data_IF_526576100789
#
_entry.id   IF_526576100789
#
_cell.length_a   1.000
_cell.length_b   1.000
_cell.length_c   1.000
_cell.angle_alpha   90.00
_cell.angle_beta   90.00
_cell.angle_gamma   90.00
#
_symmetry.space_group_name_H-M   'P 1'
#
loop_
_entity.id
_entity.type
_entity.pdbx_description
1 polymer ?
#
# COMPACT_ATOMS: atom_id res chain seq x y z
N UNK A 1 -0.51 -7.18 -23.73
CA UNK A 1 -0.10 -7.13 -22.50
C UNK A 1 -1.28 -6.38 -21.48
N UNK A 2 -1.59 -6.88 -20.17
CA UNK A 2 -2.20 -6.11 -19.35
C UNK A 2 -1.60 -5.03 -18.57
N UNK A 3 -2.45 -3.73 -18.63
CA UNK A 3 -1.55 -3.09 -18.00
C UNK A 3 -1.00 -2.84 -16.61
N UNK A 4 -0.41 -2.43 -16.19
CA UNK A 4 0.22 -2.82 -14.97
C UNK A 4 -0.77 -1.81 -13.81
N UNK A 5 -0.92 -2.71 -12.69
CA UNK A 5 -2.47 -2.43 -11.73
C UNK A 5 -1.65 -1.12 -10.65
N UNK A 6 -2.83 -0.19 -10.64
CA UNK A 6 -1.59 1.01 -9.50
C UNK A 6 -2.23 0.74 -8.67
N UNK A 7 -1.10 0.53 -7.29
CA UNK A 7 -1.44 0.50 -6.15
C UNK A 7 -0.58 1.75 -5.77
N UNK A 8 -1.18 2.11 -4.02
CA UNK A 8 -0.63 3.18 -3.21
C UNK A 8 0.21 2.83 -2.17
N UNK A 9 1.56 2.98 -2.34
CA UNK A 9 2.40 2.23 -0.62
C UNK A 9 2.92 2.99 0.10
N UNK A 10 2.64 3.09 1.61
CA UNK A 10 2.97 4.40 2.27
C UNK A 10 4.17 3.15 3.41
N UNK A 11 5.33 3.92 3.52
CA UNK A 11 6.36 3.60 4.69
C UNK A 11 6.59 4.50 5.30
N UNK A 12 7.97 4.22 6.14
CA UNK A 12 8.26 5.16 7.26
C UNK A 12 10.05 5.82 6.79
N UNK A 13 10.42 4.59 5.60
CA UNK A 13 11.70 4.93 5.32
C UNK A 13 11.82 4.86 3.73
N UNK A 14 12.32 5.76 2.63
CA UNK A 14 12.15 6.03 1.44
C UNK A 14 13.53 5.29 0.66
N UNK A 15 14.37 4.98 1.49
CA UNK A 15 15.00 2.95 0.83
C UNK A 15 13.78 1.89 0.60
N UNK A 16 13.57 1.73 1.74
CA UNK A 16 12.62 0.67 2.06
C UNK A 16 11.04 0.69 0.65
N UNK A 17 10.78 1.93 0.55
CA UNK A 17 9.75 2.36 -0.46
C UNK A 17 10.08 2.14 -1.91
N UNK A 18 11.38 2.57 -2.26
CA UNK A 18 11.86 2.62 -3.35
C UNK A 18 12.11 0.80 -3.45
N UNK A 19 12.55 -0.03 -2.85
CA UNK A 19 12.87 -1.13 -2.84
C UNK A 19 11.76 -1.79 -3.49
N UNK A 20 10.43 -1.64 -2.30
CA UNK A 20 9.15 -2.51 -2.51
C UNK A 20 8.41 -1.95 -4.23
N UNK A 21 8.44 -0.92 -4.43
CA UNK A 21 8.05 -0.14 -5.64
C UNK A 21 9.12 -1.26 -6.71
N UNK A 22 10.24 -1.19 -6.52
CA UNK A 22 11.11 -1.60 -7.42
C UNK A 22 10.33 -3.02 -7.79
N UNK A 23 10.32 -3.90 -6.73
CA UNK A 23 10.24 -5.45 -6.19
C UNK A 23 8.60 -5.64 -7.27
N UNK A 24 7.65 -4.50 -6.95
CA UNK A 24 6.10 -4.73 -7.52
C UNK A 24 6.06 -4.80 -9.13
N UNK A 25 7.08 -3.95 -9.67
CA UNK A 25 6.80 -4.35 -11.17
C UNK A 25 7.02 -5.90 -11.50
N UNK A 26 6.69 -6.20 -12.96
CA UNK A 26 5.95 -5.47 -13.73
C UNK A 26 4.70 -5.70 -13.41
N UNK A 27 3.93 -6.18 -12.29
CA UNK A 27 2.66 -6.64 -12.53
C UNK A 27 1.60 -5.36 -11.17
N UNK A 28 2.43 -4.40 -10.81
CA UNK A 28 1.22 -3.40 -10.33
C UNK A 28 2.49 -2.34 -10.72
N UNK A 29 2.19 -1.23 -10.79
CA UNK A 29 2.29 0.28 -10.66
C UNK A 29 2.23 1.13 -8.88
N UNK A 30 3.04 0.99 -8.96
CA UNK A 30 3.16 2.02 -7.72
C UNK A 30 3.42 3.56 -8.09
N UNK A 31 1.95 3.94 -8.14
CA UNK A 31 1.60 5.16 -8.44
C UNK A 31 2.30 6.47 -7.59
N UNK A 32 1.89 6.07 -5.72
CA UNK A 32 2.10 6.75 -4.81
C UNK A 32 3.27 5.90 -4.65
N UNK A 33 4.13 6.61 -3.52
CA UNK A 33 5.24 6.03 -2.80
C UNK A 33 5.79 6.76 -1.57
N UNK A 34 4.59 7.13 -0.51
CA UNK A 34 4.73 8.11 0.66
C UNK A 34 5.47 7.50 1.08
N UNK A 35 7.10 7.92 2.02
CA UNK A 35 7.76 7.66 3.01
C UNK A 35 7.93 8.48 4.00
N UNK A 36 7.00 9.78 4.26
CA UNK A 36 6.69 10.74 5.36
C UNK A 36 5.61 10.37 5.65
N UNK A 37 5.24 9.79 7.06
CA UNK A 37 4.08 9.48 7.49
C UNK A 37 2.92 10.53 7.70
N UNK A 38 3.33 12.06 8.25
CA UNK A 38 2.85 13.18 8.30
C UNK A 38 2.18 13.44 6.89
N UNK A 39 3.03 13.34 6.20
CA UNK A 39 2.42 13.53 4.70
C UNK A 39 1.55 12.65 3.76
N UNK A 40 2.35 11.77 4.22
CA UNK A 40 1.26 10.66 3.44
C UNK A 40 -0.16 10.16 4.05
N UNK A 41 -0.57 10.93 5.02
CA UNK A 41 -1.65 11.19 6.24
C UNK A 41 -2.97 12.44 5.13
N UNK A 42 -2.04 13.50 4.58
CA UNK A 42 -2.68 14.36 3.81
C UNK A 42 -2.91 13.73 2.51
N UNK A 43 -1.93 13.52 1.87
CA UNK A 43 -2.04 13.27 0.69
C UNK A 43 -3.00 11.89 -0.15
N UNK A 44 -2.73 11.00 0.81
CA UNK A 44 -3.23 9.66 0.38
C UNK A 44 -4.83 9.82 0.57
N UNK A 45 -5.74 10.07 1.26
CA UNK A 45 -6.94 11.02 1.34
C UNK A 45 -7.27 11.70 0.27
N UNK A 46 -6.58 12.60 -0.44
CA UNK A 46 -6.57 13.08 -1.47
C UNK A 46 -7.10 12.57 -2.41
N UNK A 47 -5.91 11.66 -2.79
CA UNK A 47 -5.37 10.79 -4.04
C UNK A 47 -7.01 9.52 -3.88
N UNK A 48 -7.35 9.21 -3.06
CA UNK A 48 -8.55 8.23 -3.02
C UNK A 48 -9.66 8.80 -3.16
N UNK A 49 -10.23 9.74 -2.73
CA UNK A 49 -11.31 10.69 -2.27
C UNK A 49 -11.36 11.10 -4.45
N UNK A 50 -10.53 11.02 -5.05
CA UNK A 50 -10.20 11.07 -6.56
C UNK A 50 -10.47 12.76 -6.80
N UNK A 51 -9.33 13.42 -5.95
CA UNK A 51 -9.03 14.75 -5.85
C UNK A 51 -7.51 15.08 -5.47
N UNK A 52 -6.47 14.09 -6.50
CA UNK A 52 -5.06 13.91 -6.11
C UNK A 52 -4.36 15.75 -6.19
N UNK A 53 -3.27 15.78 -5.17
CA UNK A 53 -2.49 17.19 -5.29
C UNK A 53 -2.12 16.70 -6.66
N UNK A 54 -1.24 17.55 -7.18
CA UNK A 54 -0.30 18.09 -8.24
C UNK A 54 0.96 17.76 -8.21
N UNK A 55 1.15 16.27 -8.84
CA UNK A 55 2.65 15.54 -8.63
C UNK A 55 3.37 16.28 -8.10
N UNK A 56 3.72 17.43 -8.89
CA UNK A 56 4.90 18.47 -8.18
C UNK A 56 4.91 18.86 -6.78
N UNK A 57 3.82 18.77 -6.58
CA UNK A 57 3.43 19.22 -4.46
C UNK A 57 3.67 18.01 -3.77
N UNK A 58 3.47 16.89 -4.39
CA UNK A 58 3.83 15.77 -3.40
C UNK A 58 5.33 15.60 -2.70
N UNK A 59 5.22 14.96 -1.42
CA UNK A 59 6.55 15.11 -0.44
C UNK A 59 7.33 14.25 -1.59
N UNK A 60 6.90 13.00 -2.16
CA UNK A 60 7.59 12.07 -2.76
C UNK A 60 7.37 12.18 -4.18
N UNK A 61 8.41 11.69 -5.08
CA UNK A 61 8.49 11.22 -6.48
C UNK A 61 9.01 10.22 -6.80
N UNK A 62 8.91 9.36 -5.97
CA UNK A 62 8.63 7.49 -5.77
C UNK A 62 8.13 7.26 -6.93
N UNK A 63 6.83 7.29 -6.73
CA UNK A 63 5.66 6.63 -7.46
C UNK A 63 5.51 7.11 -9.37
N UNK A 64 5.25 6.36 -9.80
CA UNK A 64 4.35 6.96 -11.30
C UNK A 64 3.76 8.08 -11.12
N UNK A 65 3.44 8.57 -10.08
CA UNK A 65 2.68 9.58 -10.16
C UNK A 65 1.52 9.86 -10.97
N UNK A 66 0.81 9.37 -11.76
CA UNK A 66 0.30 9.00 -12.80
C UNK A 66 -1.61 8.56 -11.86
N UNK A 67 -2.28 9.89 -11.76
CA UNK A 67 -3.15 9.41 -11.20
C UNK A 67 -4.66 9.60 -11.76
N UNK A 68 -4.59 9.20 -13.53
CA UNK A 68 -5.36 8.99 -14.39
C UNK A 68 -6.29 7.66 -14.07
N UNK A 69 -5.54 6.33 -13.55
CA UNK A 69 -6.13 5.47 -13.19
C UNK A 69 -6.30 5.50 -11.45
N UNK A 70 -7.83 5.15 -11.03
CA UNK A 70 -7.58 4.99 -9.55
C UNK A 70 -6.64 3.63 -8.81
N UNK A 71 -6.44 4.27 -7.89
CA UNK A 71 -5.61 3.04 -7.12
C UNK A 71 -6.50 2.18 -6.79
N UNK A 72 -6.13 0.89 -7.13
CA UNK A 72 -6.83 -0.91 -6.54
C UNK A 72 -6.50 -1.01 -4.99
N UNK A 73 -5.18 0.01 -4.16
CA UNK A 73 -5.19 -0.90 -2.86
C UNK A 73 -4.34 0.49 -2.29
N UNK A 74 -4.28 0.47 -0.83
CA UNK A 74 -3.56 1.08 0.52
C UNK A 74 -2.88 0.19 0.67
N UNK A 75 -1.30 0.46 0.91
CA UNK A 75 -0.31 -0.62 1.23
C UNK A 75 0.27 0.13 2.19
N UNK A 76 -0.10 0.21 3.46
CA UNK A 76 0.87 0.26 4.91
C UNK A 76 2.60 -0.46 5.11
N UNK A 77 3.36 -0.22 5.23
CA UNK A 77 4.25 -0.92 5.67
C UNK A 77 4.66 -0.92 7.34
N UNK A 78 5.33 -1.70 7.73
CA UNK A 78 5.06 -2.38 9.10
C UNK A 78 6.41 -0.76 10.05
N UNK A 79 6.03 0.22 9.16
CA UNK A 79 6.41 1.33 10.36
C UNK A 79 5.12 2.35 10.48
N UNK A 80 4.41 1.97 10.38
CA UNK A 80 3.04 2.48 10.69
C UNK A 80 2.59 1.77 12.28
N UNK A 81 2.49 2.25 13.26
CA UNK A 81 1.92 1.88 14.31
C UNK A 81 0.61 1.68 13.83
N UNK A 82 -0.27 0.73 15.54
CA UNK A 82 -1.68 1.35 15.13
C UNK A 82 -2.29 2.51 14.75
N UNK A 83 -1.90 3.46 15.71
CA UNK A 83 -2.64 4.54 16.13
C UNK A 83 -2.53 5.07 14.74
N UNK A 84 -1.18 5.34 14.19
CA UNK A 84 -0.83 5.79 13.02
C UNK A 84 -1.41 5.82 12.01
N UNK A 85 -2.01 4.23 11.52
CA UNK A 85 -2.96 3.75 10.68
C UNK A 85 -3.98 4.11 10.57
N UNK A 86 -4.47 3.99 12.30
CA UNK A 86 -6.25 4.40 12.31
C UNK A 86 -6.15 5.82 12.02
N UNK A 87 -5.45 6.82 12.47
CA UNK A 87 -5.65 7.91 11.94
C UNK A 87 -5.27 8.17 10.41
N UNK A 88 -4.76 7.85 9.55
CA UNK A 88 -4.76 7.48 8.06
C UNK A 88 -6.26 6.63 7.69
N UNK A 89 -6.40 5.73 8.16
CA UNK A 89 -7.95 4.96 7.81
C UNK A 89 -9.02 6.26 8.34
N UNK A 90 -9.13 6.79 9.34
CA UNK A 90 -10.34 8.07 9.74
C UNK A 90 -9.65 9.06 8.34
N UNK A 91 -8.77 9.51 8.38
CA UNK A 91 -8.74 10.52 7.07
C UNK A 91 -8.80 9.70 5.75
N UNK A 92 -9.07 8.73 5.61
CA UNK A 92 -9.59 8.59 4.44
C UNK A 92 -10.94 8.36 4.27
N UNK A 93 -11.69 7.74 5.46
CA UNK A 93 -13.05 8.36 5.76
C UNK A 93 -13.22 9.22 5.82
N UNK A 94 -12.62 9.92 6.43
CA UNK A 94 -14.07 11.72 6.13
C UNK A 94 -13.57 12.49 5.09
N UNK A 95 -12.39 12.13 3.85
CA UNK A 95 -12.28 12.32 2.48
C UNK A 95 -13.02 11.77 1.66
N UNK A 96 -13.51 10.25 1.74
CA UNK A 96 -14.42 9.90 1.39
C UNK A 96 -15.81 9.95 1.78
N UNK A 97 -16.19 10.61 2.85
CA UNK A 97 -17.51 10.67 3.58
C UNK A 97 -17.84 10.03 5.00
N UNK A 98 -17.77 8.87 4.01
CA UNK A 98 -18.12 7.56 4.98
C UNK A 98 -17.26 6.05 4.74
N UNK A 99 -17.15 5.33 5.77
CA UNK A 99 -16.67 3.98 5.64
C UNK A 99 -16.81 3.09 4.24
N UNK A 100 -18.10 2.98 3.78
CA UNK A 100 -18.91 2.48 2.43
C UNK A 100 -18.30 3.42 1.44
N UNK A 101 -17.81 4.81 1.03
CA UNK A 101 -17.56 4.85 0.51
C UNK A 101 -15.83 4.96 -0.14
N UNK A 102 -15.21 3.82 0.73
CA UNK A 102 -13.83 4.21 0.26
C UNK A 102 -13.81 3.48 -0.65
N UNK A 103 -12.89 3.56 -1.62
CA UNK A 103 -12.71 2.48 -2.85
C UNK A 103 -11.95 1.70 -2.84
N UNK A 104 -11.47 1.27 -2.18
CA UNK A 104 -10.54 0.79 -2.11
C UNK A 104 -9.62 -0.34 -0.80
N UNK A 105 -9.42 -1.78 -0.41
CA UNK A 105 -8.88 -2.09 0.43
C UNK A 105 -7.72 -1.70 0.92
N UNK A 106 -7.34 -1.75 2.15
CA UNK A 106 -6.13 -1.35 3.12
C UNK A 106 -5.90 -3.26 3.11
N UNK A 107 -4.20 -2.80 2.77
CA UNK A 107 -3.23 -3.62 3.15
C UNK A 107 -1.73 -3.69 4.57
N UNK A 108 -1.76 -3.86 5.73
CA UNK A 108 -0.65 -3.74 6.62
C UNK A 108 -0.29 -4.64 6.95
N UNK A 109 1.13 -4.65 6.38
CA UNK A 109 2.51 -5.25 6.95
C UNK A 109 2.23 -5.00 8.22
N UNK A 110 2.48 -6.34 9.23
CA UNK A 110 2.33 -6.76 10.64
C UNK A 110 3.71 -6.78 11.08
N UNK A 111 4.28 -5.61 11.90
CA UNK A 111 5.81 -6.30 12.04
C UNK A 111 5.73 -7.52 13.35
N UNK A 112 4.64 -7.66 13.95
CA UNK A 112 4.16 -8.84 15.13
C UNK A 112 4.06 -9.84 13.95
N UNK A 113 3.20 -9.78 13.22
CA UNK A 113 3.24 -11.41 11.89
C UNK A 113 4.63 -11.46 11.23
N UNK A 114 4.93 -10.28 11.04
CA UNK A 114 6.14 -10.84 10.39
C UNK A 114 7.76 -11.46 11.71
N UNK A 115 7.27 -10.84 12.83
CA UNK A 115 8.95 -11.16 14.15
C UNK A 115 8.22 -12.56 14.15
N UNK A 116 6.77 -13.32 14.25
CA UNK A 116 6.57 -14.47 14.25
C UNK A 116 7.04 -15.53 13.41
N UNK A 117 7.08 -15.06 12.14
CA UNK A 117 7.85 -15.66 11.20
C UNK A 117 8.83 -15.98 10.86
N UNK A 118 9.49 -14.80 11.54
CA UNK A 118 11.15 -14.85 11.72
C UNK A 118 11.61 -15.93 12.48
N UNK A 119 10.76 -15.88 13.90
CA UNK A 119 10.97 -17.02 14.98
C UNK A 119 10.80 -18.34 14.46
N UNK A 120 9.48 -18.64 13.98
CA UNK A 120 9.49 -19.86 13.37
C UNK A 120 10.47 -20.41 12.07
N UNK A 121 11.17 -19.39 11.80
CA UNK A 121 11.91 -20.09 10.73
C UNK A 121 11.47 -19.57 9.24
N UNK A 122 10.49 -19.03 9.21
CA UNK A 122 9.17 -19.24 8.25
C UNK A 122 9.57 -17.54 7.40
N UNK A 123 10.69 -17.10 7.76
CA UNK A 123 10.85 -15.75 6.84
C UNK A 123 12.17 -15.16 7.23
N UNK A 124 12.43 -14.05 6.57
CA UNK A 124 13.69 -12.73 6.86
C UNK A 124 13.55 -12.40 8.49
N UNK A 125 14.06 -11.99 9.04
CA UNK A 125 14.82 -11.36 9.98
C UNK A 125 14.51 -9.75 9.96
N UNK A 126 13.79 -8.64 10.17
CA UNK A 126 13.27 -7.57 10.02
C UNK A 126 14.50 -6.61 9.53
N UNK A 127 15.81 -6.57 9.97
CA UNK A 127 17.08 -6.46 9.77
C UNK A 127 17.66 -6.93 9.00
N UNK A 128 17.78 -7.95 7.97
CA UNK A 128 17.80 -8.49 7.29
C UNK A 128 18.14 -7.82 6.03
N UNK A 129 18.72 -8.09 4.48
CA UNK A 129 18.50 -7.68 3.39
C UNK A 129 17.80 -8.48 2.61
N UNK A 130 17.22 -9.60 3.13
CA UNK A 130 16.36 -10.91 2.63
C UNK A 130 14.90 -10.18 2.65
N UNK A 131 14.47 -8.80 3.64
CA UNK A 131 13.26 -9.46 4.27
C UNK A 131 12.33 -7.71 3.42
N UNK A 132 13.07 -7.26 2.49
CA UNK A 132 12.01 -5.96 1.82
C UNK A 132 11.07 -7.33 0.43
N UNK A 133 12.59 -8.05 0.37
CA UNK A 133 11.89 -9.38 -0.95
C UNK A 133 10.58 -10.24 -0.37
N UNK A 134 11.11 -10.62 0.81
CA UNK A 134 9.68 -11.47 1.92
C UNK A 134 8.57 -10.92 1.91
N UNK A 135 8.57 -9.33 2.29
CA UNK A 135 7.49 -8.05 2.71
C UNK A 135 7.18 -8.41 1.09
N UNK A 136 7.53 -8.04 0.13
CA UNK A 136 6.99 -7.55 -1.08
C UNK A 136 6.26 -8.71 -1.79
N UNK A 137 6.62 -10.39 -1.60
CA UNK A 137 5.83 -11.23 -2.33
C UNK A 137 5.00 -11.86 -1.14
N UNK A 138 4.73 -11.75 0.29
CA UNK A 138 3.90 -11.46 0.94
C UNK A 138 2.77 -10.71 0.55
N UNK A 139 3.08 -9.21 0.20
CA UNK A 139 1.87 -8.63 -0.11
C UNK A 139 1.69 -9.08 -1.63
N UNK A 140 2.40 -9.02 -2.53
CA UNK A 140 1.51 -9.58 -3.71
C UNK A 140 1.09 -10.75 -3.52
N UNK A 141 0.89 -11.81 -2.79
CA UNK A 141 0.01 -12.98 -2.47
C UNK A 141 -1.21 -12.50 -1.86
N UNK A 142 -1.03 -11.60 -0.98
CA UNK A 142 -2.41 -10.75 -0.37
C UNK A 142 -3.30 -10.10 -1.19
N UNK A 143 -2.49 -9.40 -2.27
CA UNK A 143 -3.13 -8.47 -3.14
C UNK A 143 -3.90 -9.87 -4.07
N UNK A 144 -3.58 -10.92 -4.71
CA UNK A 144 -3.31 -11.98 -5.37
C UNK A 144 -5.01 -12.68 -5.01
N UNK A 145 -4.81 -12.80 -3.85
CA UNK A 145 -5.69 -13.62 -2.48
C UNK A 145 -7.17 -12.40 -3.01
N UNK A 146 -7.35 -10.91 -2.80
CA UNK A 146 -8.27 -10.12 -2.78
C UNK A 146 -8.47 -9.83 -4.00
N UNK A 147 -8.15 -10.37 -5.12
CA UNK A 147 -8.55 -10.35 -5.94
C UNK A 147 -7.86 -8.65 -6.71
N UNK A 148 -6.98 -8.82 -6.97
CA UNK A 148 -5.61 -7.57 -7.20
C UNK A 148 -4.76 -8.16 -7.86
N UNK A 149 -5.25 -8.82 -8.93
CA UNK A 149 -3.59 -9.30 -9.17
C UNK A 149 -3.70 -9.26 -11.32
N UNK A 150 -2.87 -9.61 -11.74
CA UNK A 150 -2.80 -9.65 -13.04
C UNK A 150 -3.69 -11.00 -13.99
N UNK A 151 -4.08 -10.89 -14.73
CA UNK A 151 -5.90 -11.74 -15.33
C UNK A 151 -6.48 -11.74 -14.80
N UNK A 152 -6.75 -10.99 -13.71
CA UNK A 152 -8.06 -10.72 -12.68
C UNK A 152 -9.49 -9.53 -13.22
N UNK A 153 -10.22 -10.27 -14.29
CA UNK A 153 -10.98 -9.03 -14.71
C UNK A 153 -12.11 -9.10 -13.39
N UNK A 154 -12.51 -7.83 -12.78
CA UNK A 154 -13.45 -7.45 -12.05
C UNK A 154 -12.55 -6.17 -10.84
N UNK A 155 -13.57 -5.91 -9.96
CA UNK A 155 -13.57 -5.39 -8.65
C UNK A 155 -13.20 -6.58 -7.61
N UNK A 156 -12.09 -6.77 -7.10
CA UNK A 156 -11.42 -7.72 -6.27
C UNK A 156 -12.48 -8.83 -5.54
N UNK A 157 -12.08 -9.44 -4.91
CA UNK A 157 -12.68 -9.95 -3.58
C UNK A 157 -12.84 -8.61 -2.22
N UNK A 158 -11.46 -8.34 -2.31
CA UNK A 158 -10.97 -7.43 -1.11
C UNK A 158 -12.52 -6.42 -0.76
N UNK A 159 -13.52 -6.56 0.36
CA UNK A 159 -14.58 -5.27 0.50
C UNK A 159 -13.67 -4.38 0.75
N UNK A 160 -14.27 -3.47 -0.09
CA UNK A 160 -14.14 -1.38 -0.16
C UNK A 160 -14.02 -1.34 0.88
N UNK A 161 -12.70 -0.50 1.25
CA UNK A 161 -12.44 -0.42 2.73
C UNK A 161 -11.91 -1.65 3.71
N UNK A 162 -12.02 -2.29 3.79
CA UNK A 162 -11.38 -3.92 4.18
C UNK A 162 -9.99 -3.88 4.63
N UNK A 163 -9.48 -4.21 5.60
CA UNK A 163 -8.19 -4.21 6.56
C UNK A 163 -7.75 -5.44 6.46
N UNK A 164 -6.45 -5.89 5.45
CA UNK A 164 -5.91 -7.28 6.07
C UNK A 164 -4.51 -6.98 6.22
N UNK A 165 -4.53 -7.44 7.11
CA UNK A 165 -2.74 -7.85 7.87
C UNK A 165 -1.94 -9.39 6.88
N UNK A 166 -0.79 -8.59 7.16
CA UNK A 166 0.13 -9.88 6.31
C UNK A 166 1.51 -9.83 6.89
#
# INVERSE_FOLDING_TARGET
MSAPIPVIVCGAMKGMANLVRTKMLPEYDVIYAGYNIAQSKHEVPQIISGNPPPPVSLHTQLGSNDFTVPPRAIITGGGYSEEMFQELYQDCIKACGSKENIPVPFFRASREITTRLAAEGNGPVPSSSEYPAAITERLKNKLKEAGIGPGIEGHGTGSNGEISFF
#
